data_IF_470464310591
#
_entry.id   IF_470464310591
#
_cell.length_a   1.000
_cell.length_b   1.000
_cell.length_c   1.000
_cell.angle_alpha   90.00
_cell.angle_beta   90.00
_cell.angle_gamma   90.00
#
_symmetry.space_group_name_H-M   'P 1'
#
loop_
_entity.id
_entity.type
_entity.pdbx_description
1 polymer ?
#
# COMPACT_ATOMS: atom_id res chain seq x y z
N UNK A 1 15.67 -26.25 -10.09
CA UNK A 1 14.47 -27.13 -9.77
C UNK A 1 13.12 -26.25 -9.00
N UNK A 2 12.48 -26.05 -9.98
CA UNK A 2 11.13 -24.98 -8.91
C UNK A 2 10.33 -25.98 -8.03
N UNK A 3 10.12 -25.32 -6.71
CA UNK A 3 9.39 -26.06 -5.95
C UNK A 3 7.91 -25.92 -6.16
N UNK A 4 7.30 -27.10 -6.16
CA UNK A 4 5.54 -27.22 -6.65
C UNK A 4 5.18 -25.72 -5.28
N UNK A 5 4.18 -25.18 -6.01
CA UNK A 5 3.51 -24.09 -4.89
C UNK A 5 2.47 -24.74 -4.10
N UNK A 6 2.22 -25.26 -3.39
CA UNK A 6 1.05 -26.09 -2.40
C UNK A 6 0.04 -25.06 -3.26
N UNK A 7 -1.26 -25.31 -2.93
CA UNK A 7 -2.17 -24.69 -2.90
C UNK A 7 -3.49 -24.83 -1.92
N UNK A 8 -3.60 -23.59 -1.18
CA UNK A 8 -4.54 -23.35 -0.10
C UNK A 8 -5.71 -23.02 -0.19
N UNK A 9 -6.33 -23.17 -1.48
CA UNK A 9 -7.96 -22.50 -1.69
C UNK A 9 -8.74 -23.39 -1.28
N UNK A 10 -8.14 -24.80 -1.13
CA UNK A 10 -9.35 -26.22 -0.64
C UNK A 10 -9.03 -25.49 1.19
N UNK A 11 -8.30 -25.04 1.99
CA UNK A 11 -8.22 -24.74 3.51
C UNK A 11 -9.24 -23.11 3.64
N UNK A 12 -9.75 -22.64 2.86
CA UNK A 12 -10.49 -21.58 2.83
C UNK A 12 -11.92 -21.62 3.04
N UNK A 13 -12.57 -20.97 3.89
CA UNK A 13 -14.22 -21.00 4.41
C UNK A 13 -15.00 -20.16 3.05
N UNK A 14 -16.05 -20.81 2.84
CA UNK A 14 -17.14 -20.16 2.41
C UNK A 14 -16.92 -18.90 2.04
N UNK A 15 -17.22 -17.69 2.89
CA UNK A 15 -17.02 -16.43 3.62
C UNK A 15 -15.91 -15.56 2.89
N UNK A 16 -14.64 -16.53 3.30
CA UNK A 16 -13.28 -16.02 2.64
C UNK A 16 -13.43 -16.10 1.09
N UNK A 17 -13.77 -17.22 0.50
CA UNK A 17 -14.04 -17.34 -0.92
C UNK A 17 -15.17 -16.65 -1.79
N UNK A 18 -16.17 -16.08 -0.83
CA UNK A 18 -16.42 -15.25 -1.55
C UNK A 18 -16.10 -13.84 -1.54
N UNK A 19 -15.61 -13.22 -0.73
CA UNK A 19 -14.71 -12.08 -0.88
C UNK A 19 -14.57 -11.16 -2.52
N UNK A 20 -14.86 -10.22 -2.72
CA UNK A 20 -14.21 -9.38 -3.98
C UNK A 20 -13.53 -8.66 -4.58
N UNK A 21 -12.22 -8.80 -4.58
CA UNK A 21 -11.95 -6.58 -4.88
C UNK A 21 -12.81 -5.52 -4.73
N UNK A 22 -12.26 -4.49 -3.77
CA UNK A 22 -13.09 -3.32 -4.30
C UNK A 22 -13.17 -2.53 -5.34
N UNK A 23 -13.98 -2.32 -5.86
CA UNK A 23 -14.01 -1.40 -7.27
C UNK A 23 -13.42 -0.31 -7.07
N UNK A 24 -13.14 0.48 -5.64
CA UNK A 24 -12.36 1.68 -5.70
C UNK A 24 -10.87 1.56 -6.01
N UNK A 25 -10.94 0.04 -5.15
CA UNK A 25 -9.25 0.10 -5.53
C UNK A 25 -8.84 -0.37 -6.91
N UNK A 26 -10.18 -0.86 -8.00
CA UNK A 26 -9.55 -0.94 -9.11
C UNK A 26 -9.32 0.40 -9.82
N UNK A 27 -9.61 1.18 -9.54
CA UNK A 27 -9.51 2.74 -9.68
C UNK A 27 -8.11 3.62 -9.36
N UNK A 28 -7.33 3.33 -8.06
CA UNK A 28 -6.08 3.62 -7.71
C UNK A 28 -5.04 3.55 -9.31
N UNK A 29 -5.25 2.58 -10.20
CA UNK A 29 -4.21 3.03 -11.71
C UNK A 29 -4.72 4.34 -12.59
N UNK A 30 -5.67 4.26 -12.46
CA UNK A 30 -6.38 5.36 -13.27
C UNK A 30 -5.65 6.78 -12.38
N UNK A 31 -5.45 7.15 -11.10
CA UNK A 31 -4.71 8.07 -10.75
C UNK A 31 -3.21 8.34 -10.89
N UNK A 32 -2.66 7.67 -11.64
CA UNK A 32 -1.32 7.77 -12.31
C UNK A 32 -1.28 7.89 -13.68
N UNK A 33 -2.26 7.85 -14.07
CA UNK A 33 -2.38 8.78 -15.63
C UNK A 33 -1.81 9.83 -15.43
N UNK A 34 -0.16 10.50 -16.25
CA UNK A 34 -0.12 11.87 -16.24
C UNK A 34 -1.59 13.10 -16.87
N UNK A 35 -1.50 13.92 -15.88
CA UNK A 35 -2.54 14.96 -16.13
C UNK A 35 -3.81 14.30 -15.85
N UNK A 36 -4.49 13.48 -15.43
CA UNK A 36 -5.41 13.09 -14.06
C UNK A 36 -5.83 13.58 -13.25
N UNK A 37 -6.69 14.34 -13.75
CA UNK A 37 -7.08 14.54 -11.59
C UNK A 37 -8.28 13.97 -11.46
N UNK A 38 -8.03 13.11 -10.13
CA UNK A 38 -8.78 12.09 -9.72
C UNK A 38 -9.96 12.65 -8.22
N UNK A 39 -11.27 12.82 -8.67
CA UNK A 39 -11.84 13.00 -7.47
C UNK A 39 -12.60 11.89 -7.12
N UNK A 40 -12.01 10.70 -7.39
CA UNK A 40 -12.89 9.52 -7.30
C UNK A 40 -12.43 8.54 -5.79
N UNK A 41 -11.16 8.82 -5.80
CA UNK A 41 -10.60 8.15 -4.59
C UNK A 41 -10.54 9.47 -2.98
N UNK A 42 -11.50 8.72 -2.10
CA UNK A 42 -10.56 9.63 -1.02
C UNK A 42 -9.26 9.72 -0.30
N UNK A 43 -8.54 9.68 -1.41
CA UNK A 43 -6.93 9.88 -0.59
C UNK A 43 -6.56 10.92 0.30
N UNK A 44 -6.43 10.93 1.36
CA UNK A 44 -5.82 12.04 2.14
C UNK A 44 -4.61 13.13 1.40
N UNK A 45 -5.01 14.23 1.54
CA UNK A 45 -3.93 14.92 0.93
C UNK A 45 -2.28 14.91 2.20
N UNK A 46 -1.42 14.55 1.30
CA UNK A 46 -0.18 13.99 1.49
C UNK A 46 0.59 15.38 2.24
N UNK A 47 0.11 16.75 2.27
CA UNK A 47 0.90 17.80 3.17
C UNK A 47 0.51 17.87 4.37
N UNK A 48 -0.78 17.46 4.52
CA UNK A 48 -1.25 17.42 5.81
C UNK A 48 -0.74 16.82 6.81
N UNK A 49 -0.19 15.71 6.37
CA UNK A 49 0.33 14.35 7.27
C UNK A 49 1.68 15.23 8.63
N UNK A 50 1.53 15.33 9.67
CA UNK A 50 1.88 16.07 10.98
C UNK A 50 3.64 15.20 10.90
N UNK A 51 4.50 14.71 9.95
CA UNK A 51 5.54 14.20 9.61
C UNK A 51 6.70 14.50 8.83
N UNK A 52 8.10 14.74 8.86
CA UNK A 52 8.68 15.28 8.32
C UNK A 52 9.82 14.24 8.12
N UNK A 53 9.81 13.03 8.62
CA UNK A 53 10.73 12.11 8.15
C UNK A 53 10.78 11.19 9.80
N UNK A 54 11.21 10.01 9.32
CA UNK A 54 11.79 8.89 10.55
C UNK A 54 13.00 8.29 10.90
N UNK A 55 13.55 8.37 12.04
CA UNK A 55 14.86 7.79 12.15
C UNK A 55 14.41 6.64 13.36
N UNK A 56 15.26 5.39 12.84
CA UNK A 56 14.96 3.72 14.04
C UNK A 56 16.33 3.73 13.92
N UNK A 57 16.62 3.78 14.75
CA UNK A 57 17.77 3.21 15.25
C UNK A 57 17.49 1.35 16.12
N UNK A 58 18.76 0.72 15.42
CA UNK A 58 18.57 -0.55 15.10
C UNK A 58 19.78 -1.01 16.78
N UNK A 59 19.40 -2.58 17.29
CA UNK A 59 20.53 -2.98 18.16
C UNK A 59 21.78 -3.30 17.40
N UNK A 60 21.55 -3.42 16.09
CA UNK A 60 22.81 -3.45 15.44
C UNK A 60 24.10 -2.51 15.19
N UNK A 61 23.98 -1.21 15.84
CA UNK A 61 24.13 0.01 15.46
C UNK A 61 23.57 0.80 14.29
N UNK A 62 22.97 0.23 13.72
CA UNK A 62 22.46 0.98 12.50
C UNK A 62 21.57 1.84 12.53
N UNK A 63 21.26 2.81 11.50
CA UNK A 63 19.93 3.58 11.77
C UNK A 63 19.94 4.16 10.54
N UNK A 64 18.17 3.14 10.60
CA UNK A 64 17.22 3.69 9.02
C UNK A 64 16.95 4.78 9.24
N UNK A 65 16.85 5.52 8.13
CA UNK A 65 16.26 6.76 7.36
C UNK A 65 14.97 6.28 7.05
N UNK A 66 13.97 7.13 7.32
CA UNK A 66 12.66 7.83 5.65
C UNK A 66 12.37 8.53 5.75
N UNK A 67 12.51 8.76 4.35
CA UNK A 67 12.56 10.26 4.20
C UNK A 67 10.88 11.08 3.98
N UNK A 68 10.94 12.06 4.23
CA UNK A 68 9.73 13.01 4.02
C UNK A 68 8.77 12.30 2.95
N UNK A 69 9.26 12.02 1.93
CA UNK A 69 8.63 11.68 0.31
C UNK A 69 8.39 10.50 0.64
N UNK A 70 9.17 9.39 0.82
CA UNK A 70 8.40 8.12 1.06
C UNK A 70 7.48 7.81 2.10
N UNK A 71 8.36 8.67 3.00
CA UNK A 71 6.99 8.98 4.50
C UNK A 71 5.81 9.36 4.10
N UNK A 72 5.92 10.64 3.31
CA UNK A 72 4.19 11.14 2.79
C UNK A 72 3.56 9.97 1.82
N UNK A 73 4.65 9.06 0.90
CA UNK A 73 3.93 8.40 0.22
C UNK A 73 3.10 7.23 0.44
N UNK A 74 3.64 6.54 1.68
CA UNK A 74 3.33 5.15 2.71
C UNK A 74 2.26 5.36 3.41
N UNK A 75 1.90 6.83 4.07
CA UNK A 75 0.80 7.46 4.31
C UNK A 75 -0.45 7.05 4.36
N UNK A 76 -0.77 7.10 2.62
CA UNK A 76 -2.12 7.13 1.58
C UNK A 76 -2.12 5.61 1.19
N UNK A 77 -3.36 5.60 0.60
CA UNK A 77 -3.67 4.40 -0.12
C UNK A 77 -3.05 3.53 -1.08
N UNK A 78 -1.49 3.42 -0.52
CA UNK A 78 -0.89 2.47 -1.96
C UNK A 78 -1.45 1.28 -2.38
N UNK A 79 -0.82 1.11 -3.12
CA UNK A 79 -1.00 -0.42 -3.84
C UNK A 79 -1.05 -1.52 -2.84
N UNK A 80 -1.84 -2.04 -3.10
CA UNK A 80 -2.12 -3.67 -2.14
C UNK A 80 -1.56 -4.97 -2.79
#
# INVERSE_FOLDING_TARGET
MAGTKFDYNNYLSENSKSRKPSPIRRMIPLAKIPGMISFGAGAPNPSLFPFEGINISLKSGETLQIDSKVLSESLTYGPS
#
